data_IF_853629488326
#
_entry.id   IF_853629488326
#
_cell.length_a   1.000
_cell.length_b   1.000
_cell.length_c   1.000
_cell.angle_alpha   90.00
_cell.angle_beta   90.00
_cell.angle_gamma   90.00
#
_symmetry.space_group_name_H-M   'P 1'
#
loop_
_entity.id
_entity.type
_entity.pdbx_description
1 polymer ?
#
# COMPACT_ATOMS: atom_id res chain seq x y z
N UNK A 1 25.33 41.34 -35.26
CA UNK A 1 25.55 40.57 -35.61
C UNK A 1 25.45 40.60 -33.32
N UNK A 2 24.37 39.88 -32.77
CA UNK A 2 24.50 39.49 -31.47
C UNK A 2 23.32 38.54 -31.88
N UNK A 3 24.21 37.09 -32.13
CA UNK A 3 23.90 36.02 -32.49
C UNK A 3 23.08 35.49 -30.78
N UNK A 4 21.60 35.87 -30.58
CA UNK A 4 21.19 35.18 -29.37
C UNK A 4 21.11 33.71 -29.58
N UNK A 5 21.93 33.11 -29.41
CA UNK A 5 22.08 31.71 -28.92
C UNK A 5 20.96 31.13 -27.46
N UNK A 6 19.67 31.18 -27.94
CA UNK A 6 19.14 30.44 -27.24
C UNK A 6 19.42 28.95 -26.95
N UNK A 7 20.37 28.72 -26.81
CA UNK A 7 20.43 27.37 -26.25
C UNK A 7 19.23 26.57 -25.74
N UNK A 8 18.47 26.20 -26.53
CA UNK A 8 17.34 25.68 -25.87
C UNK A 8 17.43 24.87 -24.51
N UNK A 9 16.59 25.37 -23.61
CA UNK A 9 16.23 24.13 -22.27
C UNK A 9 16.48 23.02 -23.10
N UNK A 10 17.36 22.02 -22.69
CA UNK A 10 17.83 20.50 -22.81
C UNK A 10 15.97 20.01 -22.98
N UNK A 11 15.74 19.00 -24.25
CA UNK A 11 14.40 18.54 -24.22
C UNK A 11 14.29 17.86 -23.49
N UNK A 12 15.22 16.59 -22.76
CA UNK A 12 15.48 16.48 -21.69
C UNK A 12 15.47 16.69 -20.46
N UNK A 13 15.69 17.94 -20.09
CA UNK A 13 16.22 18.83 -18.68
C UNK A 13 14.87 17.96 -17.52
N UNK A 14 13.60 17.67 -17.79
CA UNK A 14 12.37 17.18 -17.40
C UNK A 14 12.57 16.18 -17.20
N UNK A 15 13.36 14.78 -17.68
CA UNK A 15 13.36 13.64 -17.69
C UNK A 15 14.25 13.30 -16.13
N UNK A 16 14.96 14.36 -15.85
CA UNK A 16 15.95 14.39 -14.87
C UNK A 16 15.39 14.62 -13.23
N UNK A 17 14.00 14.93 -13.46
CA UNK A 17 13.27 14.45 -12.14
C UNK A 17 12.55 13.53 -11.69
N UNK A 18 13.59 12.94 -10.85
CA UNK A 18 12.89 11.71 -10.38
C UNK A 18 12.05 12.04 -9.08
N UNK A 19 10.90 10.95 -8.90
CA UNK A 19 9.98 10.97 -8.17
C UNK A 19 10.51 9.95 -6.92
N UNK A 20 9.89 9.51 -5.66
CA UNK A 20 9.63 8.71 -5.29
C UNK A 20 9.48 7.32 -5.66
N UNK A 21 8.60 7.41 -6.26
CA UNK A 21 7.79 6.31 -7.04
C UNK A 21 8.96 5.56 -8.20
N UNK A 22 9.52 6.04 -8.69
CA UNK A 22 10.59 5.70 -9.39
C UNK A 22 11.96 5.13 -8.42
N UNK A 23 12.39 4.91 -7.61
CA UNK A 23 12.87 4.20 -6.80
C UNK A 23 12.85 2.54 -6.94
N UNK A 24 13.31 1.75 -7.06
CA UNK A 24 13.01 0.18 -7.22
C UNK A 24 12.98 -0.49 -5.89
N UNK A 25 13.00 0.40 -4.54
CA UNK A 25 12.14 0.50 -3.24
C UNK A 25 11.26 1.51 -2.80
N UNK A 26 10.20 1.69 -3.32
CA UNK A 26 9.07 2.39 -2.81
C UNK A 26 8.27 2.02 -2.09
N UNK A 27 7.75 2.96 -0.86
CA UNK A 27 7.48 2.82 0.40
C UNK A 27 5.70 3.22 -0.17
N UNK A 28 5.93 3.87 -1.25
CA UNK A 28 4.73 5.03 -1.12
C UNK A 28 4.12 3.65 -2.34
N UNK A 29 2.85 2.86 -2.12
CA UNK A 29 1.67 1.96 -2.54
C UNK A 29 0.37 2.97 -3.29
N UNK A 30 0.09 3.42 -4.31
CA UNK A 30 -0.75 4.30 -5.36
C UNK A 30 -1.99 3.68 -4.74
N UNK A 31 -2.34 2.83 -4.31
CA UNK A 31 -3.72 1.98 -4.27
C UNK A 31 -3.76 2.77 -2.44
N UNK A 32 -3.03 2.13 -1.77
CA UNK A 32 -3.01 1.71 -0.08
C UNK A 32 -3.42 3.86 0.05
N UNK A 33 -2.31 4.56 -0.88
CA UNK A 33 -2.94 6.25 -0.40
C UNK A 33 -4.27 6.41 -0.74
N UNK A 34 -4.54 6.18 -2.26
CA UNK A 34 -5.96 6.19 -2.57
C UNK A 34 -7.12 5.57 -1.60
N UNK A 35 -6.86 4.78 -1.27
CA UNK A 35 -7.81 3.83 0.00
C UNK A 35 -7.84 4.58 1.25
N UNK A 36 -6.75 5.05 1.45
CA UNK A 36 -6.41 6.24 2.93
C UNK A 36 -7.16 7.27 2.82
N UNK A 37 -7.03 8.22 1.46
CA UNK A 37 -7.29 9.63 1.10
C UNK A 37 -8.95 9.21 0.72
N UNK A 38 -9.29 8.40 0.41
CA UNK A 38 -11.13 7.81 0.12
C UNK A 38 -11.40 8.18 1.92
N UNK A 39 -11.43 6.77 2.21
CA UNK A 39 -11.51 6.85 3.60
C UNK A 39 -12.01 8.06 4.45
N UNK A 40 -10.94 8.51 4.41
CA UNK A 40 -10.48 10.27 5.47
C UNK A 40 -11.09 10.72 4.73
N UNK A 41 -11.41 10.94 3.39
CA UNK A 41 -12.72 11.76 3.42
C UNK A 41 -13.64 11.44 3.77
N UNK A 42 -14.80 10.06 3.38
CA UNK A 42 -15.90 10.15 3.99
C UNK A 42 -16.12 10.38 5.41
N UNK A 43 -14.67 10.15 6.24
CA UNK A 43 -14.96 10.57 7.82
C UNK A 43 -14.70 11.73 8.03
N UNK A 44 -14.22 12.47 7.14
CA UNK A 44 -14.48 14.16 6.89
C UNK A 44 -15.22 14.75 6.80
N UNK A 45 -15.48 14.64 5.67
CA UNK A 45 -16.56 15.03 4.77
C UNK A 45 -17.55 13.89 3.62
N UNK A 46 -18.72 13.49 4.58
CA UNK A 46 -18.97 12.62 3.99
C UNK A 46 -20.30 13.16 2.77
N UNK A 47 -20.52 14.27 2.56
CA UNK A 47 -21.18 14.80 1.82
C UNK A 47 -20.44 15.07 0.34
N UNK A 48 -19.09 15.05 0.75
CA UNK A 48 -18.60 15.33 -0.68
C UNK A 48 -18.12 13.79 -1.39
N UNK A 49 -17.71 12.98 0.03
CA UNK A 49 -17.74 11.37 -0.98
C UNK A 49 -19.38 11.06 -1.06
N UNK A 50 -20.16 11.27 -0.72
CA UNK A 50 -21.67 11.05 -1.63
C UNK A 50 -21.90 11.58 -2.81
N UNK A 51 -21.11 12.97 -3.13
CA UNK A 51 -20.96 13.25 -4.09
C UNK A 51 -20.12 12.90 -5.56
N UNK A 52 -18.83 12.35 -5.01
CA UNK A 52 -18.46 11.69 -5.77
C UNK A 52 -18.82 9.82 -5.94
N UNK A 53 -19.49 9.43 -4.64
CA UNK A 53 -19.88 8.10 -5.10
C UNK A 53 -21.44 7.86 -5.58
N UNK A 54 -21.93 8.42 -4.75
CA UNK A 54 -23.88 8.43 -4.98
C UNK A 54 -23.60 8.17 -6.53
N UNK A 55 -23.24 8.24 -7.45
CA UNK A 55 -24.07 8.45 -8.86
C UNK A 55 -23.27 7.13 -9.78
N UNK A 56 -22.47 6.14 -8.51
CA UNK A 56 -21.68 4.94 -9.22
C UNK A 56 -22.61 3.95 -9.52
N UNK A 57 -22.84 3.25 -10.58
CA UNK A 57 -23.19 2.00 -11.05
C UNK A 57 -22.85 1.01 -10.53
N UNK A 58 -24.32 0.07 -10.09
CA UNK A 58 -23.22 -1.20 -9.12
C UNK A 58 -22.36 -1.90 -9.40
N UNK A 59 -22.13 -1.88 -10.82
CA UNK A 59 -20.46 -2.58 -11.44
C UNK A 59 -19.65 -1.51 -10.98
N UNK A 60 -19.90 -0.30 -11.12
CA UNK A 60 -18.40 0.69 -10.92
C UNK A 60 -18.52 0.76 -9.08
N UNK A 61 -19.70 1.05 -8.27
CA UNK A 61 -19.29 0.24 -6.95
C UNK A 61 -18.52 -1.30 -6.42
N UNK A 62 -18.75 -2.37 -7.37
CA UNK A 62 -18.20 -3.27 -7.15
C UNK A 62 -16.58 -3.01 -7.83
N UNK A 63 -16.25 -2.31 -8.93
CA UNK A 63 -14.99 -2.31 -9.22
C UNK A 63 -14.24 -1.40 -7.39
N UNK A 64 -14.96 -0.19 -7.45
CA UNK A 64 -14.41 0.58 -6.19
C UNK A 64 -14.13 -0.28 -4.85
N UNK A 65 -14.87 -0.90 -4.69
CA UNK A 65 -14.84 -2.06 -3.72
C UNK A 65 -13.24 -3.10 -4.32
N UNK A 66 -12.99 -3.35 -5.77
CA UNK A 66 -11.97 -4.08 -5.57
C UNK A 66 -10.96 -3.48 -5.85
N UNK A 67 -10.35 -2.25 -5.81
CA UNK A 67 -9.63 -1.37 -5.57
C UNK A 67 -9.32 -1.07 -4.19
N UNK A 68 -10.28 -1.00 -3.58
CA UNK A 68 -10.32 -1.49 -1.87
C UNK A 68 -9.71 -2.42 -1.09
N UNK A 69 -10.15 -3.97 -1.47
CA UNK A 69 -9.24 -4.77 -1.32
C UNK A 69 -7.57 -5.25 -2.02
N UNK A 70 -8.19 -4.61 -3.22
CA UNK A 70 -6.39 -4.49 -3.60
C UNK A 70 -5.40 -3.70 -2.67
N UNK A 71 -5.94 -2.64 -2.67
CA UNK A 71 -4.62 -1.30 -1.79
C UNK A 71 -4.60 -2.54 0.07
N UNK A 72 -5.50 -3.62 0.42
CA UNK A 72 -5.53 -4.06 1.60
C UNK A 72 -4.04 -5.29 1.53
N UNK A 73 -4.28 -5.95 0.26
CA UNK A 73 -3.68 -6.97 -0.14
C UNK A 73 -2.22 -6.21 0.04
N UNK A 74 -2.07 -5.45 -1.09
CA UNK A 74 -0.87 -4.65 -1.36
C UNK A 74 -0.13 -3.93 0.03
N UNK A 75 -0.44 -3.97 0.82
CA UNK A 75 -0.48 -3.31 2.36
C UNK A 75 0.28 -4.18 2.97
N UNK A 76 -0.21 -5.45 3.02
CA UNK A 76 -0.40 -6.73 3.70
C UNK A 76 1.19 -7.73 3.01
N UNK A 77 1.53 -7.21 2.09
CA UNK A 77 2.40 -8.23 1.40
C UNK A 77 3.59 -7.01 1.39
N UNK A 78 3.26 -5.93 1.71
CA UNK A 78 4.65 -4.84 1.95
C UNK A 78 4.91 -5.59 3.77
N UNK A 79 4.36 -4.96 4.47
CA UNK A 79 4.17 -5.11 5.42
C UNK A 79 5.03 -6.58 6.04
N UNK A 80 4.52 -7.90 4.97
CA UNK A 80 4.94 -9.13 4.68
C UNK A 80 6.55 -9.20 4.81
N UNK A 81 6.80 -8.22 3.85
CA UNK A 81 8.16 -8.41 3.26
C UNK A 81 9.60 -7.34 4.24
N UNK A 82 8.92 -6.61 4.84
CA UNK A 82 9.51 -5.77 5.80
C UNK A 82 9.71 -6.66 6.76
N UNK A 83 8.74 -7.45 7.82
CA UNK A 83 8.75 -8.62 8.26
C UNK A 83 10.01 -9.75 8.21
N UNK A 84 10.17 -9.85 6.87
CA UNK A 84 10.89 -11.04 6.40
C UNK A 84 12.00 -10.01 6.19
N UNK A 85 12.74 -9.21 5.90
CA UNK A 85 13.64 -8.58 5.84
C UNK A 85 14.25 -7.76 7.18
N UNK A 86 13.34 -7.74 8.26
CA UNK A 86 13.62 -7.66 9.70
C UNK A 86 14.25 -9.05 10.37
N UNK A 87 14.17 -9.90 9.53
CA UNK A 87 14.13 -11.52 10.20
C UNK A 87 13.41 -12.17 10.76
N UNK A 88 12.42 -11.60 10.00
CA UNK A 88 10.78 -12.79 10.41
C UNK A 88 10.33 -12.12 11.77
N UNK A 89 8.80 -12.84 12.17
CA UNK A 89 8.06 -12.54 13.05
C UNK A 89 9.02 -12.71 14.76
N UNK A 90 9.42 -11.52 15.52
CA UNK A 90 9.45 -11.04 16.80
C UNK A 90 9.00 -11.83 18.02
N UNK A 91 8.71 -13.01 18.09
CA UNK A 91 7.81 -13.56 19.38
C UNK A 91 8.32 -13.04 20.94
N UNK A 92 7.82 -11.88 21.16
CA UNK A 92 8.62 -11.17 22.42
C UNK A 92 8.08 -12.22 23.71
N UNK A 93 6.95 -12.91 23.66
CA UNK A 93 6.96 -13.85 24.60
C UNK A 93 7.28 -15.58 24.54
N UNK A 94 8.60 -15.77 24.45
CA UNK A 94 8.91 -17.14 24.81
C UNK A 94 9.03 -18.23 25.90
N UNK A 95 7.88 -18.07 26.55
CA UNK A 95 7.27 -18.76 27.05
C UNK A 95 6.50 -20.05 26.62
N UNK A 96 7.74 -21.04 26.27
CA UNK A 96 7.77 -22.31 25.54
C UNK A 96 6.76 -23.34 26.16
N UNK A 97 5.42 -23.64 25.96
CA UNK A 97 4.76 -24.37 26.64
C UNK A 97 5.43 -25.88 27.43
N UNK A 98 5.45 -26.32 28.46
CA UNK A 98 6.66 -27.03 29.02
C UNK A 98 5.96 -28.56 29.02
N UNK A 99 5.11 -28.19 28.28
CA UNK A 99 4.19 -29.37 27.68
C UNK A 99 3.60 -29.10 25.97
N UNK A 100 4.57 -28.99 24.97
CA UNK A 100 4.18 -29.16 23.80
C UNK A 100 4.58 -30.59 23.26
N UNK A 101 3.42 -31.20 23.08
CA UNK A 101 3.38 -32.46 22.77
C UNK A 101 3.46 -32.68 21.08
N UNK A 102 4.61 -33.11 20.24
CA UNK A 102 4.40 -33.55 19.02
C UNK A 102 4.20 -34.74 18.49
N UNK A 103 4.04 -35.84 19.50
CA UNK A 103 3.58 -37.36 19.64
C UNK A 103 2.08 -37.64 19.48
N UNK A 104 1.33 -37.46 18.91
CA UNK A 104 -0.24 -37.92 18.86
C UNK A 104 -0.54 -39.02 20.27
N UNK A 105 -0.98 -38.97 21.18
CA UNK A 105 -2.10 -39.67 21.42
C UNK A 105 -2.52 -39.07 23.12
N UNK A 106 -3.69 -38.97 22.93
CA UNK A 106 -4.61 -38.63 24.66
C UNK A 106 -4.80 -39.96 25.61
N UNK A 107 -4.63 -40.06 26.51
CA UNK A 107 -4.89 -40.61 27.62
C UNK A 107 -5.69 -41.77 27.61
N UNK A 108 -4.76 -43.29 28.11
CA UNK A 108 -5.21 -44.10 28.18
C UNK A 108 -4.94 -44.81 30.05
N UNK A 109 -6.21 -44.67 30.60
CA UNK A 109 -6.32 -45.60 32.21
C UNK A 109 -4.95 -45.15 33.07
#
# INVERSE_FOLDING_TARGET
>A
DDDDDYDGADDCSLEAYTTPLDEEICEIDEYVVFKQVLQGLEASDPIWYTALTGNLTPEQQNQLREVMVLADQRKAAAESKKIEQSGGYNFVNQTVPTTFNFGGKPLGR
#
